data_IF_691994236694
#
_entry.id   IF_691994236694
#
_cell.length_a   1.000
_cell.length_b   1.000
_cell.length_c   1.000
_cell.angle_alpha   90.00
_cell.angle_beta   90.00
_cell.angle_gamma   90.00
#
_symmetry.space_group_name_H-M   'P 1'
#
loop_
_entity.id
_entity.type
_entity.pdbx_description
1 polymer ?
#
# COMPACT_ATOMS: atom_id res chain seq x y z
N UNK A 1 -19.01 4.13 -17.20
CA UNK A 1 -18.73 5.62 -16.08
C UNK A 1 -17.84 4.61 -15.28
N UNK A 2 -16.78 5.49 -14.52
CA UNK A 2 -15.80 5.02 -13.65
C UNK A 2 -16.69 5.13 -12.25
N UNK A 3 -16.75 4.81 -11.09
CA UNK A 3 -16.99 4.78 -10.34
C UNK A 3 -16.25 5.66 -9.22
N UNK A 4 -16.82 6.51 -7.90
CA UNK A 4 -15.78 7.66 -7.32
C UNK A 4 -15.03 6.69 -6.53
N UNK A 5 -14.16 6.81 -6.47
CA UNK A 5 -12.68 6.21 -5.86
C UNK A 5 -12.35 7.03 -4.56
N UNK A 6 -12.84 8.16 -4.30
CA UNK A 6 -13.21 8.09 -2.70
C UNK A 6 -14.63 7.68 -2.14
N UNK A 7 -14.31 7.32 -1.39
CA UNK A 7 -15.48 7.06 -0.72
C UNK A 7 -16.36 7.90 0.21
N UNK A 8 -15.32 9.04 0.63
CA UNK A 8 -15.37 9.28 1.71
C UNK A 8 -16.69 10.61 1.24
N UNK A 9 -16.77 11.00 0.44
CA UNK A 9 -18.23 11.77 0.00
C UNK A 9 -17.88 13.34 -0.15
N UNK A 10 -16.69 13.82 0.20
CA UNK A 10 -16.59 14.54 0.33
C UNK A 10 -14.61 14.79 -0.31
N UNK A 11 -13.83 16.39 -0.03
CA UNK A 11 -12.69 16.56 -0.09
C UNK A 11 -12.17 17.80 -0.02
N UNK A 12 -11.03 18.54 0.31
CA UNK A 12 -10.60 19.54 1.14
C UNK A 12 -9.97 20.05 -0.56
N UNK A 13 -10.91 21.15 -0.91
CA UNK A 13 -10.05 21.64 -1.94
C UNK A 13 -9.12 22.44 -1.69
N UNK A 14 -8.38 22.93 -1.07
CA UNK A 14 -7.35 23.70 -0.77
C UNK A 14 -6.05 22.93 -0.23
N UNK A 15 -6.11 21.11 -0.46
CA UNK A 15 -5.32 20.09 -0.75
C UNK A 15 -5.22 19.73 -2.03
N UNK A 16 -5.88 19.82 -2.90
CA UNK A 16 -5.94 19.56 -4.71
C UNK A 16 -4.70 19.76 -5.19
N UNK A 17 -4.03 21.02 -5.30
CA UNK A 17 -2.77 21.28 -5.98
C UNK A 17 -1.85 20.44 -5.24
N UNK A 18 -1.47 20.11 -3.78
CA UNK A 18 -0.33 19.21 -3.22
C UNK A 18 -0.85 17.93 -3.67
N UNK A 19 -2.17 17.20 -3.89
CA UNK A 19 -2.15 16.34 -4.70
C UNK A 19 -1.76 15.85 -5.83
N UNK A 20 -2.23 17.19 -6.54
CA UNK A 20 -1.72 16.97 -8.00
C UNK A 20 -0.59 16.94 -8.52
N UNK A 21 0.29 17.81 -7.80
CA UNK A 21 1.52 17.50 -7.67
C UNK A 21 2.55 16.71 -7.33
N UNK A 22 2.08 15.70 -6.51
CA UNK A 22 2.55 14.63 -6.11
C UNK A 22 2.05 13.48 -6.96
N UNK A 23 0.95 13.56 -7.27
CA UNK A 23 0.63 13.07 -9.04
C UNK A 23 1.39 12.51 -9.92
N UNK A 24 1.60 14.04 -9.93
CA UNK A 24 2.12 14.05 -11.67
C UNK A 24 4.33 14.03 -11.43
N UNK A 25 4.63 13.85 -9.94
CA UNK A 25 5.93 13.99 -9.98
C UNK A 25 6.43 15.23 -9.65
N UNK A 26 5.54 16.29 -9.44
CA UNK A 26 6.62 17.82 -9.62
C UNK A 26 7.04 17.97 -8.46
N UNK A 27 6.25 17.85 -7.32
CA UNK A 27 6.71 17.76 -5.83
C UNK A 27 7.03 16.34 -4.97
N UNK A 28 8.00 16.84 -4.03
CA UNK A 28 8.45 15.31 -3.05
C UNK A 28 7.10 14.91 -2.20
N UNK A 29 6.89 12.99 -2.27
CA UNK A 29 5.94 12.75 -1.91
C UNK A 29 6.10 13.41 -0.52
N UNK A 30 6.84 12.95 0.06
CA UNK A 30 6.90 12.90 1.90
C UNK A 30 6.91 14.22 2.41
N UNK A 31 7.46 15.37 1.63
CA UNK A 31 6.81 17.17 1.97
C UNK A 31 5.15 16.96 1.44
N UNK A 32 4.72 16.32 0.56
CA UNK A 32 3.78 16.33 0.13
C UNK A 32 2.58 15.83 1.48
N UNK A 33 3.18 14.80 1.67
CA UNK A 33 2.25 14.08 3.14
C UNK A 33 2.35 14.55 4.33
N UNK A 34 3.30 15.23 4.47
CA UNK A 34 3.47 16.22 5.70
C UNK A 34 3.04 17.50 5.58
N UNK A 35 2.73 17.94 4.60
CA UNK A 35 1.69 18.94 4.41
C UNK A 35 0.30 18.95 4.70
N UNK A 36 -0.26 17.57 3.97
CA UNK A 36 -1.38 17.06 3.55
C UNK A 36 -2.71 16.53 5.05
N UNK A 37 -1.47 15.79 5.98
CA UNK A 37 -1.77 14.82 7.12
C UNK A 37 -2.98 15.51 8.10
N UNK A 38 -2.65 16.75 8.75
CA UNK A 38 -3.11 17.59 9.48
C UNK A 38 -4.66 17.58 8.95
N UNK A 39 -5.15 17.84 7.89
CA UNK A 39 -6.27 18.50 6.87
C UNK A 39 -6.71 16.74 6.67
N UNK A 40 -5.94 16.08 6.08
CA UNK A 40 -6.99 15.01 6.12
C UNK A 40 -7.65 13.84 7.43
N UNK A 41 -6.46 14.04 8.64
CA UNK A 41 -6.94 14.10 9.62
C UNK A 41 -8.88 14.80 10.31
N UNK A 42 -8.50 15.92 10.29
CA UNK A 42 -9.78 16.84 10.22
C UNK A 42 -10.80 16.86 9.82
N UNK A 43 -10.92 16.01 8.44
CA UNK A 43 -11.88 15.19 7.60
C UNK A 43 -12.92 14.35 8.67
N UNK A 44 -12.34 13.55 9.59
CA UNK A 44 -12.58 12.61 10.38
C UNK A 44 -13.70 11.39 9.46
N UNK A 45 -13.26 11.23 7.85
CA UNK A 45 -13.88 10.39 7.56
C UNK A 45 -12.98 9.21 7.25
N UNK A 46 -11.62 8.67 7.59
CA UNK A 46 -10.88 7.51 7.56
C UNK A 46 -10.16 7.43 8.52
N UNK A 47 -10.58 6.77 9.28
CA UNK A 47 -9.60 6.09 10.69
C UNK A 47 -8.63 5.20 10.56
N UNK A 48 -7.46 5.27 9.80
CA UNK A 48 -6.83 3.79 9.80
C UNK A 48 -6.45 3.05 11.59
N UNK A 49 -6.80 1.64 10.88
CA UNK A 49 -6.65 0.81 12.67
C UNK A 49 -5.45 0.09 12.57
N UNK A 50 -4.96 -0.67 11.69
CA UNK A 50 -3.80 -1.46 11.54
C UNK A 50 -3.71 -1.80 10.29
N UNK A 51 -2.41 -1.95 9.58
CA UNK A 51 -1.99 -3.14 8.95
C UNK A 51 -2.01 -4.79 8.81
N UNK A 52 -2.40 -5.16 8.01
CA UNK A 52 -2.29 -6.53 8.04
C UNK A 52 -1.12 -7.40 7.93
N UNK A 53 -0.99 -8.49 8.60
CA UNK A 53 0.32 -9.08 9.34
C UNK A 53 -0.25 -10.67 8.87
N UNK A 54 0.55 -11.55 8.61
CA UNK A 54 0.50 -13.13 7.79
C UNK A 54 1.28 -14.05 9.13
N UNK A 55 1.31 -15.05 9.17
CA UNK A 55 2.18 -15.50 9.36
C UNK A 55 2.47 -16.81 8.44
N UNK A 56 4.08 -17.08 7.67
CA UNK A 56 4.44 -17.70 6.56
C UNK A 56 5.37 -18.56 7.01
N UNK A 57 5.29 -19.74 6.50
CA UNK A 57 6.16 -21.11 6.94
C UNK A 57 6.75 -21.61 5.61
N UNK A 58 7.64 -22.82 5.70
CA UNK A 58 7.96 -23.35 4.32
C UNK A 58 8.26 -24.76 5.30
N UNK A 59 7.58 -25.36 4.55
CA UNK A 59 8.23 -26.84 5.50
C UNK A 59 9.47 -27.53 4.66
N UNK A 60 10.49 -28.48 5.59
CA UNK A 60 11.53 -29.11 4.97
C UNK A 60 11.16 -29.92 3.50
N UNK A 61 10.33 -30.51 3.28
CA UNK A 61 9.47 -31.51 2.27
C UNK A 61 9.21 -30.40 1.39
N UNK A 62 9.62 -29.13 0.89
CA UNK A 62 10.14 -28.20 -0.38
C UNK A 62 10.93 -27.15 -0.47
N UNK A 63 11.82 -27.33 -1.87
CA UNK A 63 12.29 -26.87 -1.64
C UNK A 63 12.48 -25.34 -2.75
N UNK A 64 13.48 -24.63 -2.73
CA UNK A 64 13.43 -22.72 -3.47
C UNK A 64 12.38 -22.01 -3.18
N UNK A 65 11.96 -22.13 -1.65
CA UNK A 65 10.72 -21.44 -1.23
C UNK A 65 11.47 -20.49 -0.12
N UNK A 66 11.34 -18.49 -0.91
CA UNK A 66 11.87 -17.67 0.02
C UNK A 66 10.90 -17.25 1.14
N UNK A 67 11.04 -17.26 2.50
CA UNK A 67 10.09 -16.41 3.18
C UNK A 67 9.94 -14.92 3.17
N UNK A 68 10.89 -14.30 2.10
CA UNK A 68 11.02 -12.86 1.70
C UNK A 68 10.71 -12.41 0.25
N UNK A 69 10.03 -11.31 0.50
CA UNK A 69 9.97 -10.77 -0.83
C UNK A 69 9.21 -9.08 -1.03
N UNK A 70 8.91 -8.63 -1.78
CA UNK A 70 8.36 -7.29 -1.94
C UNK A 70 6.62 -7.21 -1.01
N UNK A 71 6.57 -6.41 -0.47
CA UNK A 71 5.23 -5.86 0.08
C UNK A 71 4.65 -6.58 -0.43
N UNK A 72 3.96 -5.96 -2.26
CA UNK A 72 2.70 -6.57 -3.02
C UNK A 72 2.78 -7.81 -3.63
N UNK A 73 4.05 -8.51 -3.07
CA UNK A 73 3.82 -9.74 -3.69
C UNK A 73 3.74 -11.11 -2.57
N UNK A 74 4.30 -10.55 -1.45
CA UNK A 74 5.07 -11.81 -0.31
C UNK A 74 5.72 -12.39 -0.89
N UNK A 75 5.45 -13.63 -0.16
CA UNK A 75 6.65 -15.11 -0.95
C UNK A 75 6.07 -15.73 -1.45
N UNK A 76 5.31 -15.50 -2.57
CA UNK A 76 5.22 -16.12 -3.77
C UNK A 76 6.17 -15.79 -5.18
N UNK A 77 6.68 -14.94 -4.81
CA UNK A 77 7.37 -14.12 -6.05
C UNK A 77 8.38 -15.35 -7.32
N UNK A 78 8.81 -16.35 -5.95
CA UNK A 78 9.58 -17.70 -6.34
C UNK A 78 9.01 -18.75 -6.43
N UNK A 79 7.66 -19.00 -6.68
CA UNK A 79 6.79 -20.19 -6.65
C UNK A 79 6.81 -20.95 -7.81
N UNK A 80 7.46 -20.23 -9.14
CA UNK A 80 7.38 -21.07 -10.17
C UNK A 80 8.95 -22.13 -9.72
N UNK A 81 9.93 -21.68 -9.16
CA UNK A 81 11.01 -22.34 -8.61
C UNK A 81 10.44 -23.62 -7.82
N UNK A 82 9.78 -23.62 -6.95
CA UNK A 82 9.32 -24.16 -6.46
C UNK A 82 9.21 -25.94 -6.47
N UNK A 83 9.76 -27.07 -5.95
CA UNK A 83 10.21 -28.34 -6.14
C UNK A 83 9.71 -29.29 -4.94
N UNK A 84 8.86 -30.03 -5.20
CA UNK A 84 9.09 -31.24 -3.84
C UNK A 84 9.84 -31.97 -3.75
N UNK A 85 10.72 -32.38 -2.85
CA UNK A 85 11.57 -33.21 -2.46
C UNK A 85 10.89 -34.45 -1.86
N UNK A 86 11.94 -35.77 -2.11
CA UNK A 86 11.19 -36.90 -2.39
C UNK A 86 10.73 -37.17 -1.06
#
# INVERSE_FOLDING_TARGET
MQAPSNVTGICDRSLQSNIEAALNGSKDIDEVITAVEPRLWNLATVLPILQDTTIVAAGPSVADVSLSGAVPVGIVGDAGDWSKTP
#
